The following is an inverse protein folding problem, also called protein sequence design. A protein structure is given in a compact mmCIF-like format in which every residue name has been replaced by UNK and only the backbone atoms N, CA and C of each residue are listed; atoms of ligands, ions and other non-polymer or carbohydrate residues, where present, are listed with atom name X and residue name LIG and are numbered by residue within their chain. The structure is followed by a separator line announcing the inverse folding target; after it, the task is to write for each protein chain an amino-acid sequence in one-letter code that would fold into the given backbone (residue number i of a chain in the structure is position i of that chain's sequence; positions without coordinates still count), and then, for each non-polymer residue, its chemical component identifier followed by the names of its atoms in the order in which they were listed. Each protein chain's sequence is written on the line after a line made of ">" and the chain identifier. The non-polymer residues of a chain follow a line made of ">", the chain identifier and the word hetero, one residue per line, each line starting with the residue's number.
data_IF_531654097361
#
_entry.id   IF_531654097361
#
_cell.length_a   1.000
_cell.length_b   1.000
_cell.length_c   1.000
_cell.angle_alpha   90.00
_cell.angle_beta   90.00
_cell.angle_gamma   90.00
#
_symmetry.space_group_name_H-M   'P 1'
#
loop_
_entity.id
_entity.type
_entity.pdbx_description
1 polymer ?
#
# COMPACT_ATOMS: atom_id res chain seq x y z
N UNK A 1 -3.42 1.17 -19.89
CA UNK A 1 -3.98 1.50 -18.59
C UNK A 1 -3.39 2.00 -17.68
N UNK A 2 -4.10 2.73 -17.00
CA UNK A 2 -3.38 3.97 -15.80
C UNK A 2 -3.00 3.39 -14.78
N UNK A 3 -1.77 2.68 -14.42
CA UNK A 3 -1.34 2.22 -12.98
C UNK A 3 -1.59 2.39 -12.01
N UNK A 4 -1.54 1.89 -10.82
CA UNK A 4 -1.64 1.60 -9.71
C UNK A 4 -1.37 3.61 -8.93
N UNK A 5 0.18 3.88 -9.53
CA UNK A 5 0.41 5.58 -8.95
C UNK A 5 -0.60 6.21 -9.73
N UNK A 6 -1.87 6.31 -10.72
CA UNK A 6 -2.58 7.51 -10.94
C UNK A 6 -3.51 7.45 -9.96
N UNK A 7 -3.83 6.41 -9.22
CA UNK A 7 -4.81 6.32 -8.18
C UNK A 7 -4.72 6.91 -6.67
N UNK A 8 -3.66 7.44 -6.79
CA UNK A 8 -2.56 8.16 -5.60
C UNK A 8 -3.62 9.57 -5.74
N UNK A 9 -4.19 9.80 -6.56
CA UNK A 9 -4.40 11.30 -6.36
C UNK A 9 -6.10 11.25 -6.14
N UNK A 10 -6.95 10.10 -6.55
CA UNK A 10 -7.85 9.75 -6.32
C UNK A 10 -8.55 9.67 -4.70
N UNK A 11 -7.52 9.32 -4.41
CA UNK A 11 -6.99 8.72 -2.77
C UNK A 11 -6.67 9.84 -1.94
N UNK A 12 -7.62 10.43 -1.09
CA UNK A 12 -7.84 11.51 -0.17
C UNK A 12 -6.31 11.95 0.81
N UNK A 13 -6.22 10.45 0.94
CA UNK A 13 -4.47 10.69 1.86
C UNK A 13 -3.38 10.93 1.18
N UNK A 14 -3.16 9.81 0.22
CA UNK A 14 -1.76 10.23 -0.79
C UNK A 14 -2.09 10.77 -1.32
N UNK A 15 -3.16 11.96 -1.93
CA UNK A 15 -3.16 12.90 -2.43
C UNK A 15 -2.70 14.26 -1.26
N UNK A 16 -2.37 14.36 -0.57
CA UNK A 16 -2.58 15.20 0.51
C UNK A 16 -0.51 14.95 0.45
N UNK A 17 -0.33 13.81 0.60
CA UNK A 17 1.08 13.55 0.52
C UNK A 17 2.28 14.23 -0.60
N UNK A 18 1.33 13.78 -1.74
CA UNK A 18 1.74 13.80 -3.00
C UNK A 18 1.68 15.44 -3.42
N UNK A 19 1.11 16.05 -3.00
CA UNK A 19 0.65 17.71 -2.75
C UNK A 19 1.46 18.44 -1.32
N UNK A 20 2.20 17.89 -0.90
CA UNK A 20 3.31 18.51 0.21
C UNK A 20 4.36 17.33 1.31
N UNK A 21 5.14 16.37 0.17
CA UNK A 21 5.52 15.53 0.80
C UNK A 21 6.78 15.62 1.90
N UNK A 22 7.12 16.54 1.38
CA UNK A 22 7.95 17.47 2.71
C UNK A 22 7.18 17.43 4.22
N UNK A 23 6.08 17.50 4.20
CA UNK A 23 5.41 17.24 5.82
C UNK A 23 5.22 16.18 6.13
N UNK A 24 5.19 14.83 5.17
CA UNK A 24 4.74 13.66 5.10
C UNK A 24 6.52 12.87 5.23
N UNK A 25 7.68 13.20 6.00
CA UNK A 25 8.49 12.60 6.12
C UNK A 25 8.70 11.44 6.17
N UNK A 26 8.04 10.44 6.71
CA UNK A 26 7.55 9.10 6.77
C UNK A 26 7.84 8.43 5.46
N UNK A 27 7.13 9.09 4.53
CA UNK A 27 6.89 8.60 2.92
C UNK A 27 8.06 8.55 1.89
N UNK A 28 8.20 7.97 1.04
CA UNK A 28 8.71 8.26 0.11
C UNK A 28 8.49 7.61 -1.31
N UNK A 29 8.37 8.56 -2.53
CA UNK A 29 7.45 8.46 -3.65
C UNK A 29 9.14 8.02 -4.41
N UNK A 30 9.19 6.84 -4.82
CA UNK A 30 9.41 6.26 -5.92
C UNK A 30 8.91 5.57 -7.23
N UNK A 31 9.73 5.56 -8.45
CA UNK A 31 8.96 5.19 -9.63
C UNK A 31 7.40 5.29 -9.73
N UNK A 32 7.08 6.54 -9.00
CA UNK A 32 5.44 6.27 -8.93
C UNK A 32 4.93 5.81 -8.00
N UNK A 33 5.39 5.48 -6.77
CA UNK A 33 5.06 4.35 -5.88
C UNK A 33 5.56 5.07 -4.90
N UNK A 34 4.22 5.08 -3.56
CA UNK A 34 4.73 5.82 -2.60
C UNK A 34 4.81 4.43 -1.37
N UNK A 35 5.48 4.50 -0.93
CA UNK A 35 6.12 3.57 0.42
C UNK A 35 6.43 4.24 1.40
N UNK A 36 5.73 3.08 2.89
CA UNK A 36 6.05 3.83 4.11
C UNK A 36 7.69 3.66 4.16
N UNK A 37 8.74 4.65 4.77
CA UNK A 37 9.71 4.65 5.64
C UNK A 37 9.64 4.64 6.95
N UNK A 38 9.65 3.63 7.27
CA UNK A 38 9.94 3.30 9.33
C UNK A 38 11.47 3.27 9.15
N UNK A 39 11.87 4.65 9.70
CA UNK A 39 13.56 4.14 10.11
C UNK A 39 14.16 3.25 11.32
N UNK A 40 14.98 2.42 11.08
CA UNK A 40 15.71 1.24 11.49
C UNK A 40 14.55 0.25 11.36
N UNK A 41 13.86 0.13 10.33
CA UNK A 41 12.75 -0.91 9.55
C UNK A 41 13.17 -1.41 8.58
N UNK A 42 13.68 -2.89 7.59
CA UNK A 42 14.52 -3.12 6.68
C UNK A 42 13.31 -3.10 5.72
N UNK A 43 12.24 -3.24 6.05
CA UNK A 43 10.88 -3.23 5.26
C UNK A 43 10.16 -1.87 4.78
N UNK A 44 9.65 -1.72 3.44
CA UNK A 44 9.42 -0.76 3.17
C UNK A 44 7.79 -0.60 2.77
N UNK A 45 6.98 -0.60 3.24
CA UNK A 45 5.49 -1.09 2.67
C UNK A 45 4.75 -0.73 1.66
N UNK A 46 4.50 -0.90 0.77
CA UNK A 46 3.89 -0.14 -0.16
C UNK A 46 2.11 0.39 -0.26
N UNK A 47 2.30 1.52 -0.22
CA UNK A 47 0.89 2.17 -0.08
C UNK A 47 0.39 2.20 -0.54
N UNK A 48 -1.06 1.31 -0.29
CA UNK A 48 -2.19 1.08 -1.50
C UNK A 48 -3.33 2.17 -1.42
N UNK A 49 -3.31 3.03 -2.42
CA UNK A 49 -4.42 3.73 -2.37
C UNK A 49 -6.16 2.69 -2.62
N UNK A 50 -6.64 3.47 -2.58
CA UNK A 50 -8.45 3.08 -2.85
C UNK A 50 -8.69 3.10 -4.40
N UNK A 51 -8.22 2.05 -4.82
CA UNK A 51 -8.44 1.74 -6.25
C UNK A 51 -9.74 0.76 -6.45
N UNK A 52 -9.67 0.79 -7.64
CA UNK A 52 -10.35 -0.87 -8.46
C UNK A 52 -9.48 -1.24 -9.44
N UNK A 53 -9.25 -2.32 -9.91
CA UNK A 53 -8.82 -2.85 -10.47
C UNK A 53 -9.57 -4.23 -11.60
N UNK A 54 -9.60 -4.12 -12.50
CA UNK A 54 -10.77 -4.85 -13.33
C UNK A 54 -11.71 -5.19 -12.11
N UNK A 55 -12.65 -4.41 -11.77
CA UNK A 55 -13.68 -4.20 -11.32
C UNK A 55 -13.22 -4.94 -9.38
N UNK A 56 -13.03 -5.38 -8.76
CA UNK A 56 -12.31 -5.54 -7.66
C UNK A 56 -10.98 -4.32 -6.95
N UNK A 57 -11.30 -4.12 -5.48
CA UNK A 57 -10.70 -3.17 -4.99
C UNK A 57 -9.10 -3.76 -4.86
N UNK A 58 -8.21 -3.06 -5.11
CA UNK A 58 -7.10 -3.14 -4.82
C UNK A 58 -6.35 -3.88 -3.29
N UNK A 59 -6.71 -3.13 -2.40
CA UNK A 59 -6.82 -3.76 -1.34
C UNK A 59 -7.48 -5.24 -1.15
N UNK A 60 -8.20 -5.32 -1.59
CA UNK A 60 -9.15 -6.84 -1.84
C UNK A 60 -8.14 -7.82 -2.15
N UNK A 61 -7.97 -7.44 -3.25
CA UNK A 61 -6.64 -8.18 -4.06
C UNK A 61 -5.19 -8.51 -3.07
N UNK A 62 -4.63 -7.46 -2.27
CA UNK A 62 -4.15 -8.08 -1.62
C UNK A 62 -4.33 -8.58 -0.41
N UNK A 63 -5.14 -8.37 0.23
CA UNK A 63 -5.45 -9.03 1.45
C UNK A 63 -5.78 -10.68 0.78
N UNK A 64 -6.79 -10.91 0.18
CA UNK A 64 -6.54 -12.11 -0.84
C UNK A 64 -5.04 -12.93 -1.12
N UNK A 65 -4.43 -12.21 -1.77
CA UNK A 65 -3.36 -12.66 -2.34
C UNK A 65 -2.24 -13.37 -0.72
N UNK A 66 -2.74 -12.26 0.05
CA UNK A 66 -1.64 -12.57 1.61
C UNK A 66 -2.16 -13.76 1.98
N UNK A 67 -3.78 -14.22 2.67
CA UNK A 67 -4.49 -15.31 2.63
C UNK A 67 -3.87 -16.56 1.96
N UNK A 68 -3.58 -16.77 0.59
CA UNK A 68 -3.37 -17.65 0.06
C UNK A 68 -2.33 -17.99 0.12
N UNK A 69 -0.99 -16.97 -0.21
CA UNK A 69 0.74 -16.90 -0.05
C UNK A 69 1.03 -17.78 1.40
N UNK A 70 -0.27 -17.52 2.53
CA UNK A 70 0.31 -18.72 4.08
C UNK A 70 -0.87 -20.06 4.03
N UNK A 71 -0.95 -20.08 2.68
CA UNK A 71 -2.15 -21.00 3.05
C UNK A 71 -3.20 -21.29 3.87
N UNK A 72 -3.49 -20.33 4.03
CA UNK A 72 -4.70 -20.10 4.55
C UNK A 72 -4.48 -19.89 5.75
N UNK A 73 -3.63 -19.57 6.28
CA UNK A 73 -3.21 -19.16 7.91
C UNK A 73 -4.19 -18.02 8.29
N UNK A 74 -4.49 -17.79 9.67
CA UNK A 74 -5.34 -17.35 10.40
C UNK A 74 -5.03 -16.09 10.72
N UNK A 75 -5.93 -15.04 10.89
CA UNK A 75 -5.98 -13.74 10.53
C UNK A 75 -4.82 -12.88 11.11
N UNK A 76 -4.47 -13.57 12.09
CA UNK A 76 -3.48 -12.51 13.00
C UNK A 76 -1.91 -12.89 11.89
N UNK A 77 -1.35 -14.18 11.10
CA UNK A 77 -0.49 -14.61 10.21
C UNK A 77 -0.67 -14.01 9.22
N UNK A 78 -2.19 -13.45 8.62
CA UNK A 78 -2.59 -12.93 7.74
C UNK A 78 -2.09 -10.98 7.50
N UNK A 79 -2.30 -10.86 8.77
CA UNK A 79 -2.52 -9.35 9.42
C UNK A 79 -0.81 -8.81 9.48
N UNK A 80 0.00 -9.60 9.80
CA UNK A 80 1.18 -9.65 10.07
C UNK A 80 2.16 -9.62 8.64
N UNK A 81 1.83 -10.55 7.45
CA UNK A 81 2.15 -10.13 6.26
C UNK A 81 1.96 -9.26 5.99
N UNK A 82 0.58 -8.70 6.00
CA UNK A 82 0.11 -7.19 5.31
C UNK A 82 0.77 -6.28 5.63
N UNK A 83 0.94 -6.06 6.91
CA UNK A 83 1.47 -4.94 7.52
C UNK A 83 3.15 -4.58 7.11
N UNK A 84 4.09 -5.51 6.57
CA UNK A 84 5.53 -5.99 6.55
C UNK A 84 5.36 -5.73 4.84
N UNK A 85 4.53 -5.88 3.64
CA UNK A 85 4.80 -5.82 2.61
C UNK A 85 3.67 -4.20 1.93
N UNK A 86 2.40 -4.22 2.96
CA UNK A 86 1.19 -3.01 2.43
C UNK A 86 1.11 -1.86 3.85
N UNK A 87 0.50 -0.88 3.17
CA UNK A 87 0.05 0.48 4.36
C UNK A 87 -0.99 0.98 3.59
N UNK A 88 -2.42 1.49 4.48
CA UNK A 88 -3.48 1.77 4.29
C UNK A 88 -3.88 2.21 4.95
#
# INVERSE_FOLDING_TARGET
>A
PAGLASAYEDTPFTRKILQAPQEYLSFALSEGLLFLMNPGETSAPLVVPNAIFKGRRVRELCIDHAHMTLSHAGYRKTLDYLRKEYWW
#
